data_IF_698026908330
#
_entry.id   IF_698026908330
#
_cell.length_a   1.000
_cell.length_b   1.000
_cell.length_c   1.000
_cell.angle_alpha   90.00
_cell.angle_beta   90.00
_cell.angle_gamma   90.00
#
_symmetry.space_group_name_H-M   'P 1'
#
loop_
_entity.id
_entity.type
_entity.pdbx_description
1 polymer ?
#
# COMPACT_ATOMS: atom_id res chain seq x y z
N UNK A 1 -19.08 -6.37 9.82
CA UNK A 1 -18.34 -6.63 9.26
C UNK A 1 -17.40 -5.90 8.55
N UNK A 2 -15.83 -5.63 9.03
CA UNK A 2 -15.34 -4.74 8.08
C UNK A 2 -14.42 -5.14 6.98
N UNK A 3 -14.57 -4.33 5.63
CA UNK A 3 -14.19 -4.39 4.45
C UNK A 3 -12.95 -4.60 4.18
N UNK A 4 -12.10 -5.72 4.28
CA UNK A 4 -10.96 -5.31 3.96
C UNK A 4 -10.00 -5.51 2.19
N UNK A 5 -9.54 -5.12 1.86
CA UNK A 5 -8.83 -5.22 0.64
C UNK A 5 -7.29 -5.44 0.72
N UNK A 6 -7.35 -6.93 0.17
CA UNK A 6 -5.63 -7.92 0.27
C UNK A 6 -4.94 -7.31 -0.83
N UNK A 7 -4.35 -6.77 -0.65
CA UNK A 7 -3.02 -6.40 -2.08
C UNK A 7 -2.02 -7.07 -1.96
N UNK A 8 -1.37 -7.84 -3.05
CA UNK A 8 -0.65 -8.77 -3.27
C UNK A 8 0.73 -8.03 -4.09
N UNK A 9 1.79 -7.42 -3.68
CA UNK A 9 2.74 -7.52 -5.18
C UNK A 9 2.96 -8.58 -5.63
N UNK A 10 2.83 -9.12 -6.64
CA UNK A 10 3.47 -10.65 -7.68
C UNK A 10 4.91 -10.92 -7.54
N UNK A 11 5.45 -9.53 -7.60
CA UNK A 11 7.14 -8.99 -7.45
C UNK A 11 7.30 -9.19 -6.24
N UNK A 12 6.83 -9.48 -5.13
CA UNK A 12 7.67 -8.79 -3.91
C UNK A 12 7.80 -10.31 -3.17
N UNK A 13 8.65 -10.42 -2.46
CA UNK A 13 8.47 -11.45 -1.18
C UNK A 13 9.31 -12.64 -1.52
N UNK A 14 10.26 -11.88 -2.27
CA UNK A 14 12.21 -12.76 -2.95
C UNK A 14 11.85 -14.42 -3.18
N UNK A 15 10.31 -14.41 -4.16
CA UNK A 15 10.20 -15.90 -4.84
C UNK A 15 9.18 -16.42 -4.11
N UNK A 16 8.20 -16.37 -3.29
CA UNK A 16 7.25 -16.68 -2.89
C UNK A 16 6.26 -16.90 -3.85
N UNK A 17 5.62 -17.08 -3.99
CA UNK A 17 4.02 -17.53 -5.49
C UNK A 17 3.16 -16.52 -4.46
N UNK A 18 2.32 -15.64 -5.53
CA UNK A 18 0.89 -15.64 -5.04
C UNK A 18 0.44 -16.49 -4.43
N UNK A 19 0.05 -17.38 -4.96
CA UNK A 19 -0.67 -18.27 -4.33
C UNK A 19 -0.08 -18.84 -3.29
N UNK A 20 1.17 -18.70 -2.53
CA UNK A 20 1.83 -19.19 -1.75
C UNK A 20 1.23 -18.17 -0.54
N UNK A 21 1.32 -16.98 -0.52
CA UNK A 21 1.34 -15.93 -0.06
C UNK A 21 -0.14 -15.72 0.52
N UNK A 22 -1.30 -15.95 -0.72
CA UNK A 22 -2.94 -16.17 -0.73
C UNK A 22 -2.86 -17.48 0.41
N UNK A 23 -2.58 -18.32 -0.12
CA UNK A 23 -2.94 -19.51 0.85
C UNK A 23 -2.48 -19.07 2.58
N UNK A 24 -0.90 -18.71 2.96
CA UNK A 24 -0.66 -18.38 4.26
C UNK A 24 -1.59 -17.13 4.83
N UNK A 25 -1.95 -16.13 3.71
CA UNK A 25 -2.75 -15.08 4.62
C UNK A 25 -4.00 -15.86 4.37
N UNK A 26 -4.68 -16.40 3.98
CA UNK A 26 -6.39 -17.19 4.12
C UNK A 26 -6.50 -18.16 5.43
N UNK A 27 -4.90 -19.06 5.58
CA UNK A 27 -4.94 -19.73 6.84
C UNK A 27 -4.70 -19.01 7.94
N UNK A 28 -4.06 -18.14 7.99
CA UNK A 28 -4.08 -17.11 8.92
C UNK A 28 -5.15 -16.29 9.30
N UNK A 29 -5.79 -15.92 8.38
CA UNK A 29 -7.27 -15.45 8.62
C UNK A 29 -8.37 -16.71 9.28
N UNK A 30 -8.08 -17.60 9.07
CA UNK A 30 -8.96 -19.14 9.33
C UNK A 30 -9.15 -19.00 11.18
N UNK A 31 -8.26 -19.08 12.10
CA UNK A 31 -8.82 -18.74 13.15
C UNK A 31 -9.23 -17.65 13.64
N UNK A 32 -9.48 -16.37 13.21
CA UNK A 32 -9.92 -15.20 13.09
C UNK A 32 -11.44 -15.10 12.13
N UNK A 33 -11.22 -16.15 11.54
CA UNK A 33 -12.95 -16.51 10.39
C UNK A 33 -14.03 -16.59 11.63
N UNK A 34 -14.29 -16.74 12.52
CA UNK A 34 -15.14 -17.25 13.22
C UNK A 34 -15.45 -16.08 13.98
N UNK A 35 -14.46 -14.78 14.06
CA UNK A 35 -14.76 -13.32 14.42
C UNK A 35 -15.63 -12.59 12.65
N UNK A 36 -17.10 -12.74 12.90
CA UNK A 36 -17.64 -11.86 11.50
C UNK A 36 -17.62 -10.82 11.07
N UNK A 37 -15.77 -10.12 11.24
CA UNK A 37 -15.57 -9.07 11.19
C UNK A 37 -14.56 -8.44 10.32
N UNK A 38 -14.23 -9.74 9.19
CA UNK A 38 -13.83 -9.41 8.37
C UNK A 38 -14.07 -9.84 6.66
N UNK A 39 -14.52 -8.96 5.74
CA UNK A 39 -14.82 -9.57 4.56
C UNK A 39 -13.30 -9.46 3.52
N UNK A 40 -12.92 -10.47 3.45
CA UNK A 40 -11.32 -10.39 3.00
C UNK A 40 -11.48 -10.36 1.07
N UNK A 41 -11.39 -9.42 0.24
CA UNK A 41 -11.35 -9.25 -1.07
C UNK A 41 -9.53 -9.74 -1.31
N UNK A 42 -8.82 -10.40 -2.61
CA UNK A 42 -7.44 -9.84 -3.07
C UNK A 42 -7.55 -9.27 -4.15
N UNK A 43 -6.37 -8.36 -4.34
CA UNK A 43 -6.34 -7.96 -5.02
C UNK A 43 -4.86 -7.72 -5.91
N UNK A 44 -4.24 -8.51 -6.78
CA UNK A 44 -3.29 -8.66 -7.86
C UNK A 44 -2.96 -7.50 -9.06
N UNK A 45 -2.36 -6.32 -8.45
CA UNK A 45 -2.11 -5.42 -9.25
C UNK A 45 -1.36 -5.61 -10.75
N UNK A 46 -0.99 -5.07 -11.98
CA UNK A 46 -0.33 -5.57 -12.72
C UNK A 46 0.65 -4.15 -13.22
N UNK A 47 0.12 -3.07 -12.60
CA UNK A 47 0.52 -1.65 -12.27
C UNK A 47 0.23 -0.57 -11.02
N UNK A 48 1.09 0.55 -10.87
CA UNK A 48 0.39 1.49 -9.94
C UNK A 48 -1.53 2.11 -10.74
N UNK A 49 -1.24 2.18 -12.10
CA UNK A 49 -2.11 2.71 -12.73
C UNK A 49 -3.53 1.78 -12.85
N UNK A 50 -3.56 0.59 -12.88
CA UNK A 50 -4.21 -0.64 -12.74
C UNK A 50 -5.29 -1.05 -11.41
N UNK A 51 -3.76 -0.55 -10.31
CA UNK A 51 -4.56 -0.66 -8.91
C UNK A 51 -5.16 0.57 -8.60
N UNK A 52 -4.45 1.69 -9.03
CA UNK A 52 -5.67 3.01 -8.76
C UNK A 52 -6.97 2.89 -9.61
N UNK A 53 -7.11 2.48 -10.67
CA UNK A 53 -8.66 2.10 -11.16
C UNK A 53 -9.45 1.43 -10.50
N UNK A 54 -8.28 -0.02 -9.88
CA UNK A 54 -9.31 -0.73 -9.36
C UNK A 54 -9.86 -0.60 -7.97
N UNK A 55 -9.31 0.19 -7.23
CA UNK A 55 -9.61 0.60 -5.73
C UNK A 55 -10.57 2.19 -6.00
N UNK A 56 -10.56 3.10 -6.91
CA UNK A 56 -11.38 4.25 -7.51
C UNK A 56 -12.97 3.40 -7.18
N UNK A 57 -13.48 2.61 -7.39
CA UNK A 57 -14.92 2.17 -6.85
C UNK A 57 -14.50 1.36 -5.54
N UNK A 58 -13.96 1.05 -4.84
CA UNK A 58 -14.12 0.04 -3.75
C UNK A 58 -13.01 1.00 -2.59
N UNK A 59 -13.03 2.09 -2.81
CA UNK A 59 -12.32 2.65 -1.40
C UNK A 59 -13.55 3.15 -0.59
N UNK A 60 -14.24 4.28 -1.21
CA UNK A 60 -15.43 3.81 -0.62
C UNK A 60 -16.56 3.04 0.27
N UNK A 61 -16.21 1.78 0.46
CA UNK A 61 -16.89 0.96 0.95
C UNK A 61 -15.66 0.36 1.68
N UNK A 62 -14.53 0.34 1.92
CA UNK A 62 -13.00 -0.68 2.82
C UNK A 62 -13.24 -0.14 3.97
N UNK A 63 -12.98 -0.88 4.77
CA UNK A 63 -12.64 -0.27 6.00
C UNK A 63 -11.17 -0.24 5.99
N UNK A 64 -11.01 -1.26 5.48
CA UNK A 64 -9.05 -0.97 5.63
C UNK A 64 -8.39 -1.98 4.19
N UNK A 65 -7.34 -1.49 3.64
CA UNK A 65 -6.63 -1.93 2.77
C UNK A 65 -5.40 -2.26 3.50
N UNK A 66 -4.92 -3.69 3.22
CA UNK A 66 -4.11 -4.54 3.69
C UNK A 66 -3.09 -5.25 2.42
N UNK A 67 -1.75 -4.26 2.94
CA UNK A 67 -0.96 -4.70 2.05
C UNK A 67 -0.11 -5.74 2.32
N UNK A 68 0.35 -6.39 1.51
CA UNK A 68 1.52 -7.45 1.89
C UNK A 68 2.47 -7.25 0.47
N UNK A 69 4.12 -6.74 1.22
CA UNK A 69 4.82 -6.21 0.29
C UNK A 69 6.13 -5.54 0.72
N UNK A 70 7.02 -4.86 0.64
CA UNK A 70 8.47 -4.04 1.12
C UNK A 70 8.08 -2.97 0.91
N UNK A 71 8.88 -2.20 1.54
CA UNK A 71 8.38 -0.75 1.12
C UNK A 71 8.31 0.15 -0.12
N UNK A 72 8.60 -0.23 -1.34
CA UNK A 72 8.42 -0.19 -2.72
C UNK A 72 6.49 -0.06 -3.04
N UNK A 73 6.27 -1.69 -2.64
CA UNK A 73 4.90 -1.77 -3.16
C UNK A 73 3.97 -1.28 -1.74
N UNK A 74 4.44 -0.84 -0.59
CA UNK A 74 3.88 0.25 0.44
C UNK A 74 3.58 1.80 -0.31
N UNK A 75 4.35 2.25 -0.89
CA UNK A 75 4.62 3.09 -1.38
C UNK A 75 3.07 3.59 -2.84
N UNK A 76 3.51 1.93 -3.64
CA UNK A 76 2.78 2.36 -4.30
C UNK A 76 1.20 2.26 -4.21
N UNK A 77 0.92 1.41 -3.10
CA UNK A 77 -0.15 1.63 -2.55
C UNK A 77 -1.00 2.52 -1.64
N UNK A 78 -0.01 3.48 -0.97
CA UNK A 78 -0.15 4.92 -0.65
C UNK A 78 -0.98 5.55 -1.72
N UNK A 79 -0.20 6.09 -2.86
CA UNK A 79 -0.64 6.83 -4.03
C UNK A 79 -1.23 6.37 -4.95
N UNK A 80 -1.31 4.87 -5.32
CA UNK A 80 -2.96 4.55 -5.74
C UNK A 80 -4.13 4.65 -4.86
N UNK A 81 -3.85 4.45 -3.19
CA UNK A 81 -5.61 5.47 -2.72
C UNK A 81 -5.72 6.93 -2.56
N UNK A 82 -4.31 7.13 -2.64
CA UNK A 82 -4.37 8.97 -2.43
C UNK A 82 -5.05 9.54 -3.55
N UNK A 83 -4.62 8.75 -4.99
CA UNK A 83 -5.08 9.03 -6.23
C UNK A 83 -6.34 8.74 -6.83
N UNK A 84 -6.87 7.53 -6.31
CA UNK A 84 -8.21 6.97 -6.06
C UNK A 84 -9.29 7.56 -5.52
N UNK A 85 -8.76 7.98 -4.28
CA UNK A 85 -9.28 9.34 -3.46
C UNK A 85 -9.56 10.39 -4.49
N UNK A 86 -9.07 10.86 -5.54
CA UNK A 86 -9.02 11.76 -6.03
C UNK A 86 -8.22 12.94 -5.38
N UNK A 87 -7.58 12.76 -4.29
CA UNK A 87 -7.11 13.88 -3.34
C UNK A 87 -8.22 14.60 -2.62
N UNK A 88 -9.45 14.23 -2.68
CA UNK A 88 -10.59 14.74 -2.38
C UNK A 88 -10.85 14.13 -0.77
N UNK A 89 -10.45 13.05 -0.56
CA UNK A 89 -11.00 12.80 1.09
C UNK A 89 -9.96 12.78 2.10
N UNK A 90 -10.46 13.22 2.51
CA UNK A 90 -10.31 13.92 3.84
C UNK A 90 -9.59 12.81 4.78
N UNK A 91 -8.41 12.83 5.47
CA UNK A 91 -7.91 11.28 6.40
C UNK A 91 -8.48 10.65 7.43
N UNK A 92 -9.56 10.93 7.33
CA UNK A 92 -10.30 10.47 8.23
C UNK A 92 -11.31 9.48 7.39
N UNK A 93 -11.42 9.36 6.29
CA UNK A 93 -12.21 8.97 5.09
C UNK A 93 -11.97 7.91 4.60
N UNK A 94 -10.13 7.93 4.50
CA UNK A 94 -10.47 6.77 3.89
C UNK A 94 -9.73 5.38 4.62
N UNK A 95 -9.86 4.27 3.99
CA UNK A 95 -9.40 3.09 4.57
C UNK A 95 -8.35 2.77 5.69
N UNK A 96 -8.09 2.61 6.60
CA UNK A 96 -7.01 2.12 7.21
C UNK A 96 -6.54 0.91 6.30
N UNK A 97 -4.39 2.01 6.17
CA UNK A 97 -3.72 1.31 5.62
C UNK A 97 -3.02 -0.60 6.43
N UNK A 98 -3.60 -1.41 6.47
CA UNK A 98 -2.15 -2.56 7.21
C UNK A 98 -1.53 -2.86 6.62
N UNK A 99 -0.17 -3.35 7.03
CA UNK A 99 1.00 -3.54 6.32
C UNK A 99 1.47 -4.85 7.09
N UNK A 100 1.77 -5.87 6.46
CA UNK A 100 2.18 -7.07 6.41
C UNK A 100 3.89 -7.06 5.77
N UNK A 101 4.91 -6.80 6.41
CA UNK A 101 5.93 -6.44 5.81
C UNK A 101 6.76 -7.89 5.50
N UNK A 102 6.64 -8.02 3.90
CA UNK A 102 7.37 -9.29 3.59
C UNK A 102 8.65 -9.20 2.86
N UNK A 103 9.15 -7.60 2.66
CA UNK A 103 10.16 -7.12 1.80
C UNK A 103 11.56 -7.54 2.49
N UNK A 104 12.89 -7.25 1.84
CA UNK A 104 13.99 -7.20 2.43
C UNK A 104 14.35 -6.26 3.52
N UNK A 105 14.24 -5.01 3.01
CA UNK A 105 14.58 -3.31 3.70
C UNK A 105 13.44 -3.54 4.99
N UNK A 106 12.14 -3.40 4.94
CA UNK A 106 10.73 -3.32 5.32
C UNK A 106 11.04 -1.87 6.45
N UNK A 107 11.58 -0.73 5.63
CA UNK A 107 11.53 0.40 6.67
C UNK A 107 10.80 1.10 7.29
N UNK A 108 9.84 1.11 6.46
CA UNK A 108 8.66 1.84 7.00
C UNK A 108 7.96 0.94 8.49
N UNK A 109 7.90 -0.26 7.81
CA UNK A 109 7.20 -1.36 9.29
C UNK A 109 8.36 -1.23 10.57
N UNK A 110 9.96 -1.25 9.99
CA UNK A 110 10.61 -1.29 11.26
C UNK A 110 10.64 0.24 12.02
N UNK A 111 10.59 1.52 11.65
CA UNK A 111 10.28 3.04 11.97
C UNK A 111 8.73 3.23 12.48
N UNK A 112 7.81 2.21 12.75
CA UNK A 112 6.61 2.16 12.76
C UNK A 112 6.58 1.12 14.30
N UNK A 113 7.56 0.35 14.18
CA UNK A 113 7.44 -0.60 15.29
C UNK A 113 6.60 -1.50 15.10
N UNK A 114 6.02 -1.91 13.83
CA UNK A 114 5.38 -3.07 12.92
C UNK A 114 5.56 -4.42 13.40
N UNK A 115 5.45 -5.43 13.74
CA UNK A 115 5.71 -6.90 13.70
C UNK A 115 6.03 -7.23 12.34
N UNK A 116 7.42 -7.86 12.15
CA UNK A 116 7.69 -8.17 11.38
C UNK A 116 7.55 -9.64 10.98
N UNK A 117 6.79 -10.09 11.80
CA UNK A 117 6.50 -11.59 11.33
C UNK A 117 5.01 -11.56 10.71
N UNK A 118 4.89 -12.30 9.90
CA UNK A 118 3.39 -12.08 9.25
C UNK A 118 2.80 -12.33 10.18
N UNK A 119 2.57 -13.79 11.19
CA UNK A 119 1.16 -14.05 12.24
C UNK A 119 1.32 -13.34 12.88
N UNK A 120 2.01 -11.88 13.21
CA UNK A 120 1.88 -11.14 14.20
C UNK A 120 1.53 -9.74 13.76
N UNK A 121 1.82 -9.71 12.79
CA UNK A 121 1.04 -7.96 11.94
C UNK A 121 -0.24 -8.33 11.30
N UNK A 122 -0.58 -9.36 10.73
CA UNK A 122 -2.09 -10.03 10.66
C UNK A 122 -2.76 -9.41 11.88
N UNK A 123 -2.23 -10.07 13.16
CA UNK A 123 -2.73 -10.20 14.77
C UNK A 123 -3.33 -8.74 14.81
N UNK A 124 -2.18 -7.97 14.32
CA UNK A 124 -2.23 -6.37 14.64
C UNK A 124 -2.91 -5.32 14.18
N UNK A 125 -3.05 -6.20 13.22
CA UNK A 125 -4.22 -5.50 11.76
C UNK A 125 -5.77 -6.10 12.80
N UNK A 126 -6.00 -6.74 12.84
CA UNK A 126 -7.35 -7.67 13.29
C UNK A 126 -7.78 -6.86 14.72
N UNK A 127 -6.48 -6.80 15.61
CA UNK A 127 -6.75 -5.97 16.68
C UNK A 127 -7.16 -4.29 16.29
N UNK A 128 -6.81 -4.12 15.18
CA UNK A 128 -7.15 -2.76 15.10
C UNK A 128 -6.77 -1.49 15.91
N UNK A 129 -5.85 -1.38 16.29
CA UNK A 129 -4.89 -0.42 16.91
C UNK A 129 -4.23 0.83 15.88
N UNK A 130 -4.79 1.70 15.27
CA UNK A 130 -4.37 2.45 14.86
C UNK A 130 -3.62 3.80 15.38
N UNK A 131 -2.33 4.72 14.13
CA UNK A 131 -2.35 5.61 14.52
C UNK A 131 -2.23 6.37 13.18
N UNK A 132 -1.97 7.90 13.51
CA UNK A 132 -2.31 8.80 11.81
C UNK A 132 -0.46 8.01 11.22
N UNK A 133 -0.59 8.46 10.14
CA UNK A 133 0.96 8.50 9.54
C UNK A 133 1.23 9.99 8.75
N UNK A 134 1.92 10.37 8.78
CA UNK A 134 2.74 11.92 7.63
C UNK A 134 2.59 11.57 6.71
N UNK A 135 2.84 12.10 5.96
CA UNK A 135 3.24 11.77 4.39
C UNK A 135 3.55 12.94 3.97
N UNK A 136 5.21 13.35 3.27
CA UNK A 136 5.52 14.04 2.50
C UNK A 136 5.09 14.00 1.00
N UNK A 137 4.97 15.26 0.35
CA UNK A 137 4.60 15.36 -1.22
C UNK A 137 5.41 16.09 -1.52
N UNK A 138 5.73 15.33 -3.07
CA UNK A 138 6.44 15.94 -4.05
C UNK A 138 5.92 15.93 -5.15
N UNK A 139 5.91 17.30 -6.12
CA UNK A 139 5.67 17.62 -7.44
C UNK A 139 6.85 18.20 -7.88
N UNK A 140 7.10 16.94 -9.35
CA UNK A 140 7.78 17.28 -10.51
C UNK A 140 7.08 17.71 -11.88
N UNK A 141 8.16 18.96 -12.06
CA UNK A 141 7.65 19.36 -13.52
C UNK A 141 8.69 18.65 -14.33
N UNK A 142 8.35 18.43 -15.59
CA UNK A 142 9.44 18.42 -16.70
C UNK A 142 10.13 19.68 -16.76
N UNK A 143 10.86 20.31 -17.07
CA UNK A 143 11.73 21.39 -17.36
C UNK A 143 11.95 21.69 -18.88
N UNK A 144 12.21 20.65 -19.45
CA UNK A 144 12.19 20.71 -20.84
C UNK A 144 11.21 19.08 -21.54
N UNK A 145 10.53 19.34 -22.31
CA UNK A 145 9.42 18.58 -22.88
C UNK A 145 10.57 17.39 -23.96
N UNK A 146 11.17 16.28 -23.62
CA UNK A 146 12.09 15.67 -24.82
C UNK A 146 11.74 15.89 -25.97
N UNK A 147 12.36 15.35 -27.18
CA UNK A 147 11.94 15.32 -28.20
C UNK A 147 10.55 14.89 -28.68
N UNK A 148 9.44 16.38 -28.76
CA UNK A 148 8.05 15.40 -29.16
C UNK A 148 7.37 15.86 -27.96
N UNK A 149 7.67 16.26 -26.35
CA UNK A 149 7.18 16.41 -25.64
C UNK A 149 6.51 17.58 -24.94
N UNK A 150 5.16 18.01 -24.65
CA UNK A 150 4.51 18.96 -24.09
C UNK A 150 5.27 19.46 -22.80
N UNK A 151 5.78 20.59 -22.78
CA UNK A 151 6.48 21.28 -21.71
C UNK A 151 5.19 21.47 -20.89
N UNK A 152 5.49 21.00 -19.47
CA UNK A 152 4.19 21.77 -18.43
C UNK A 152 3.48 20.22 -17.58
N UNK A 153 4.17 19.13 -17.98
CA UNK A 153 3.41 18.10 -16.84
C UNK A 153 4.37 18.07 -15.80
N UNK A 154 2.75 17.93 -14.98
CA UNK A 154 3.35 17.86 -13.28
C UNK A 154 2.38 16.60 -12.95
N UNK A 155 3.94 15.82 -12.13
CA UNK A 155 3.53 14.60 -11.60
C UNK A 155 3.60 14.77 -9.87
N UNK A 156 2.43 14.57 -8.98
CA UNK A 156 2.78 14.31 -7.77
C UNK A 156 2.91 13.38 -7.19
N UNK A 157 3.69 13.17 -6.45
CA UNK A 157 4.05 11.74 -5.65
C UNK A 157 3.92 11.89 -4.33
N UNK A 158 3.39 11.11 -3.28
CA UNK A 158 3.69 10.99 -1.98
C UNK A 158 4.84 9.80 -1.27
N UNK A 159 5.08 10.56 -0.58
CA UNK A 159 6.25 9.38 0.50
C UNK A 159 6.27 9.29 1.90
N UNK A 160 6.09 8.14 2.54
CA UNK A 160 5.86 8.07 3.96
C UNK A 160 7.57 7.90 4.62
N UNK A 161 8.62 8.17 3.94
CA UNK A 161 10.09 7.91 4.97
C UNK A 161 10.63 9.21 4.21
N UNK A 162 11.19 8.98 2.59
CA UNK A 162 12.33 9.87 2.46
C UNK A 162 11.41 10.21 0.88
N UNK A 163 12.34 11.42 -0.12
CA UNK A 163 12.42 11.58 -1.11
C UNK A 163 13.87 11.94 -1.60
N UNK A 164 13.97 11.72 -2.68
CA UNK A 164 15.91 11.71 -2.62
C UNK A 164 15.60 12.28 -4.39
N UNK A 165 16.89 13.27 -4.56
CA UNK A 165 17.38 13.60 -5.97
C UNK A 165 18.24 14.44 -5.99
N UNK A 166 18.88 13.66 -7.46
CA UNK A 166 20.74 14.30 -7.58
C UNK A 166 21.02 12.70 -7.46
N UNK A 167 22.38 13.04 -6.96
CA UNK A 167 23.26 12.06 -6.88
C UNK A 167 23.06 11.10 -5.73
N UNK A 168 22.74 11.43 -4.50
CA UNK A 168 21.96 10.83 -3.37
C UNK A 168 21.06 9.42 -3.88
N UNK A 169 20.02 9.83 -4.91
CA UNK A 169 19.33 9.02 -5.18
C UNK A 169 19.76 7.80 -6.16
N UNK A 170 21.33 8.08 -6.59
CA UNK A 170 21.89 7.24 -7.84
C UNK A 170 22.37 6.08 -6.88
N UNK A 171 22.60 5.84 -5.35
CA UNK A 171 23.13 5.02 -4.36
C UNK A 171 22.52 4.45 -3.50
#
# INVERSE_FOLDING_TARGET
MKRCLLVINPNAGGGQSVEELKRQLLAAVRPYQDLELVDLGVLVPDSVADMTDRLRSRLPVLDCVVVAGGDGTIADVINAMLEASAGRVAADRLPVLGIIPVGTGNRLANHLNLPLSFKRAWKAILMGATCPLDLGMVTVSALHGGHGGHGGDQVSRYFSLMAGAGIDAQI
#
